data_IF_022379081712
#
_entry.id   IF_022379081712
#
_cell.length_a   1.000
_cell.length_b   1.000
_cell.length_c   1.000
_cell.angle_alpha   90.00
_cell.angle_beta   90.00
_cell.angle_gamma   90.00
#
_symmetry.space_group_name_H-M   'P 1'
#
loop_
_entity.id
_entity.type
_entity.pdbx_description
1 polymer ?
#
# COMPACT_ATOMS: atom_id res chain seq x y z
N UNK A 1 15.22 -9.85 -0.76
CA UNK A 1 14.44 -9.69 -0.12
C UNK A 1 13.51 -10.27 -0.08
N UNK A 2 12.76 -10.58 1.37
CA UNK A 2 11.59 -11.11 1.78
C UNK A 2 10.46 -10.38 1.88
N UNK A 3 8.98 -11.30 1.75
CA UNK A 3 8.31 -10.55 2.25
C UNK A 3 8.02 -9.33 3.09
N UNK A 4 8.31 -9.81 4.33
CA UNK A 4 8.49 -8.67 5.49
C UNK A 4 9.35 -7.47 5.33
N UNK A 5 10.26 -7.52 4.50
CA UNK A 5 11.33 -6.30 3.74
C UNK A 5 10.00 -5.58 3.01
N UNK A 6 9.86 -6.30 1.58
CA UNK A 6 8.94 -5.95 0.89
C UNK A 6 7.25 -4.87 1.34
N UNK A 7 6.96 -5.28 1.84
CA UNK A 7 5.95 -5.20 3.28
C UNK A 7 6.15 -3.87 3.97
N UNK A 8 7.67 -3.68 4.11
CA UNK A 8 7.90 -2.47 4.91
C UNK A 8 8.53 -1.42 3.72
N UNK A 9 9.05 -1.45 2.65
CA UNK A 9 9.02 -0.57 1.79
C UNK A 9 7.68 -0.18 1.06
N UNK A 10 6.70 -0.98 0.95
CA UNK A 10 5.06 -0.72 0.17
C UNK A 10 4.73 0.51 1.54
N UNK A 11 4.66 -0.31 2.57
CA UNK A 11 4.29 0.67 3.45
C UNK A 11 4.50 2.02 3.74
N UNK A 12 5.89 2.31 3.77
CA UNK A 12 7.04 3.69 3.60
C UNK A 12 5.72 4.57 2.49
N UNK A 13 6.15 3.60 1.15
CA UNK A 13 5.85 3.99 0.12
C UNK A 13 4.59 4.91 0.55
N UNK A 14 3.49 3.91 0.99
CA UNK A 14 2.04 4.69 1.24
C UNK A 14 1.82 5.72 1.91
N UNK A 15 3.16 5.70 2.98
CA UNK A 15 2.96 7.08 4.10
C UNK A 15 3.65 7.91 3.75
N UNK A 16 4.57 8.00 2.42
CA UNK A 16 4.88 9.28 1.79
C UNK A 16 4.65 9.81 0.80
N UNK A 17 3.71 8.91 -0.05
CA UNK A 17 2.94 9.46 -0.59
C UNK A 17 1.75 10.55 -0.54
N UNK A 18 0.64 9.54 0.57
CA UNK A 18 -0.38 10.26 1.20
C UNK A 18 0.09 10.98 2.70
N UNK A 19 1.34 11.47 2.86
CA UNK A 19 1.81 11.99 4.29
C UNK A 19 0.83 13.44 4.92
N UNK A 20 0.18 14.12 3.89
CA UNK A 20 -0.51 15.34 4.25
C UNK A 20 -1.85 14.84 4.18
N UNK A 21 -1.95 13.44 4.14
CA UNK A 21 -3.61 12.89 4.29
C UNK A 21 -3.36 12.01 5.56
N UNK A 22 -2.35 12.11 6.39
CA UNK A 22 -2.19 11.18 7.42
C UNK A 22 -2.46 9.62 7.51
N UNK A 23 -1.99 8.92 6.38
CA UNK A 23 -2.51 8.01 6.38
C UNK A 23 -2.98 6.65 7.51
N UNK A 24 -4.04 6.06 8.04
CA UNK A 24 -4.03 5.21 8.88
C UNK A 24 -4.39 3.89 9.00
N UNK A 25 -3.71 2.77 9.99
CA UNK A 25 -4.32 1.57 9.27
C UNK A 25 -3.58 0.89 8.37
N UNK A 26 -2.46 1.28 8.24
CA UNK A 26 -1.55 0.43 6.51
C UNK A 26 -1.71 -0.62 7.42
N UNK A 27 -1.58 -1.52 6.35
CA UNK A 27 -1.70 -3.20 6.27
C UNK A 27 -1.53 -3.90 5.40
N UNK A 28 -0.92 -4.91 5.13
CA UNK A 28 -0.96 -5.60 3.93
C UNK A 28 -2.42 -6.50 4.08
N UNK A 29 -3.03 -6.46 2.72
CA UNK A 29 -4.40 -7.28 2.42
C UNK A 29 -3.89 -8.13 1.45
N UNK A 30 -2.63 -8.36 0.86
CA UNK A 30 -2.72 -9.60 0.11
C UNK A 30 -1.25 -9.45 -0.66
N UNK A 31 -0.53 -10.58 -1.30
CA UNK A 31 0.39 -10.04 -1.95
C UNK A 31 0.68 -11.05 -2.77
N UNK A 32 1.61 -10.91 -4.11
CA UNK A 32 1.44 -11.88 -5.39
C UNK A 32 3.57 -11.55 -5.83
N UNK A 33 4.31 -12.70 -5.59
CA UNK A 33 5.59 -12.55 -6.29
C UNK A 33 5.82 -13.07 -7.43
N UNK A 34 6.18 -12.49 -8.35
CA UNK A 34 6.49 -12.75 -9.31
C UNK A 34 8.25 -13.15 -9.74
N UNK A 35 8.33 -14.90 -9.59
CA UNK A 35 9.84 -15.18 -9.84
C UNK A 35 10.82 -14.97 -11.05
N UNK A 36 9.47 -14.72 -12.28
CA UNK A 36 10.40 -14.40 -13.32
C UNK A 36 10.76 -12.81 -13.66
N UNK A 37 9.70 -12.20 -12.90
CA UNK A 37 10.18 -11.02 -13.06
C UNK A 37 10.59 -10.49 -11.87
N UNK A 38 10.93 -11.24 -11.08
CA UNK A 38 11.36 -11.02 -10.30
C UNK A 38 10.85 -9.31 -9.04
N UNK A 39 9.64 -9.53 -8.99
CA UNK A 39 8.50 -7.92 -8.44
C UNK A 39 7.58 -8.65 -7.55
N UNK A 40 7.73 -7.87 -6.55
CA UNK A 40 6.31 -8.29 -5.44
C UNK A 40 5.40 -7.47 -5.77
N UNK A 41 4.36 -7.50 -6.19
CA UNK A 41 2.93 -6.90 -6.21
C UNK A 41 2.17 -7.26 -4.61
N UNK A 42 2.16 -6.00 -3.99
CA UNK A 42 1.77 -5.98 -2.30
C UNK A 42 0.61 -4.83 -2.59
N UNK A 43 -0.56 -5.28 -1.99
CA UNK A 43 -1.90 -4.92 -1.81
C UNK A 43 -1.89 -4.29 -0.38
N UNK A 44 -1.81 -2.69 -0.55
CA UNK A 44 -2.17 -2.14 1.16
C UNK A 44 -3.37 -1.31 1.10
N UNK A 45 -3.86 -2.18 2.32
CA UNK A 45 -4.78 -1.31 2.58
C UNK A 45 -5.01 -0.05 3.80
N UNK A 46 -5.75 0.90 3.61
CA UNK A 46 -5.30 1.83 4.43
C UNK A 46 -6.38 3.07 4.60
N UNK A 47 -6.70 3.73 5.46
CA UNK A 47 -7.67 5.04 5.38
C UNK A 47 -6.92 6.15 5.62
N UNK A 48 -7.88 7.28 4.91
CA UNK A 48 -7.13 8.68 4.68
C UNK A 48 -7.64 9.37 6.02
N UNK A 49 -7.20 10.31 7.11
CA UNK A 49 -8.10 10.88 8.03
C UNK A 49 -8.34 12.42 7.67
N UNK A 50 -8.19 12.35 6.15
CA UNK A 50 -8.50 13.68 5.98
C UNK A 50 -9.82 13.32 5.07
N UNK A 51 -10.45 12.37 4.86
CA UNK A 51 -11.45 12.32 4.37
C UNK A 51 -12.57 12.55 5.56
N UNK A 52 -14.00 13.45 4.60
CA UNK A 52 -14.96 13.37 5.84
C UNK A 52 -15.98 12.37 5.83
N UNK A 53 -15.79 12.31 7.26
CA UNK A 53 -16.48 11.67 8.08
C UNK A 53 -17.98 11.29 8.09
N UNK A 54 -18.62 10.66 7.41
CA UNK A 54 -20.50 10.41 7.17
C UNK A 54 -20.47 9.58 7.81
N UNK A 55 -21.54 9.37 9.01
CA UNK A 55 -21.45 8.51 10.09
C UNK A 55 -21.98 6.86 9.29
N UNK A 56 -22.46 7.14 8.11
CA UNK A 56 -23.12 5.52 7.82
C UNK A 56 -22.36 5.53 6.44
N UNK A 57 -21.41 5.98 5.98
CA UNK A 57 -20.73 5.73 4.87
C UNK A 57 -18.66 5.42 5.06
N UNK A 58 -18.72 6.20 5.97
CA UNK A 58 -16.99 6.59 6.57
C UNK A 58 -16.40 4.83 6.56
N UNK A 59 -17.04 4.22 7.42
CA UNK A 59 -16.70 2.75 7.35
C UNK A 59 -16.06 1.85 6.41
N UNK A 60 -16.92 2.01 5.57
CA UNK A 60 -16.86 1.35 3.25
C UNK A 60 -15.78 2.82 3.06
N UNK A 61 -15.86 3.63 3.21
CA UNK A 61 -15.47 4.43 1.74
C UNK A 61 -14.22 5.27 2.51
N UNK A 62 -13.67 5.32 4.00
CA UNK A 62 -12.36 5.72 3.94
C UNK A 62 -11.36 4.76 4.07
N UNK A 63 -11.79 3.65 3.75
CA UNK A 63 -10.37 2.45 3.14
C UNK A 63 -10.13 2.54 1.97
N UNK A 64 -8.85 2.63 1.31
CA UNK A 64 -8.48 2.40 0.20
C UNK A 64 -7.50 1.60 0.33
N UNK A 65 -7.46 1.33 -0.90
CA UNK A 65 -6.48 0.22 -1.71
C UNK A 65 -5.48 0.38 -2.93
N UNK A 66 -4.14 0.21 -2.67
CA UNK A 66 -3.19 0.30 -3.71
C UNK A 66 -2.12 -0.81 -3.52
N UNK A 67 -2.09 -1.37 -4.84
CA UNK A 67 -1.01 -2.06 -5.55
C UNK A 67 0.27 -1.40 -5.80
N UNK A 68 1.16 -2.00 -4.78
CA UNK A 68 2.40 -1.02 -4.53
C UNK A 68 3.64 -2.20 -5.24
N UNK A 69 4.17 -2.38 -6.64
CA UNK A 69 4.81 -3.11 -7.02
C UNK A 69 6.43 -2.31 -6.39
N UNK A 70 7.33 -3.98 -6.33
CA UNK A 70 8.54 -3.32 -5.42
C UNK A 70 9.51 -4.44 -6.19
N UNK A 71 10.52 -3.97 -7.02
CA UNK A 71 11.47 -4.47 -7.37
C UNK A 71 12.42 -5.53 -5.95
N UNK A 72 12.47 -6.49 -6.32
CA UNK A 72 13.56 -7.42 -5.40
C UNK A 72 15.34 -7.04 -6.00
N UNK A 73 15.44 -6.90 -6.86
CA UNK A 73 16.57 -6.28 -7.36
C UNK A 73 17.48 -5.16 -6.43
N UNK A 74 16.34 -4.32 -6.79
CA UNK A 74 16.90 -2.75 -6.74
C UNK A 74 16.31 -2.59 -5.11
N UNK A 75 15.76 -3.38 -4.80
CA UNK A 75 14.64 -2.86 -3.55
C UNK A 75 13.60 -1.35 -3.44
N UNK A 76 13.15 -1.13 -4.42
CA UNK A 76 12.97 -0.24 -5.18
C UNK A 76 11.37 0.37 -5.55
N UNK A 77 10.42 0.73 -5.27
CA UNK A 77 9.05 1.15 -5.93
C UNK A 77 8.80 1.48 -7.05
N UNK A 78 8.45 0.63 -8.17
CA UNK A 78 8.01 0.47 -9.58
C UNK A 78 6.85 1.25 -10.19
N UNK A 79 6.11 0.87 -9.23
CA UNK A 79 4.54 1.71 -9.53
C UNK A 79 3.68 1.67 -8.42
N UNK A 80 2.76 2.28 -8.35
CA UNK A 80 1.63 2.13 -7.03
C UNK A 80 0.18 2.21 -8.02
N UNK A 81 -0.85 1.48 -7.85
CA UNK A 81 -1.80 1.43 -8.79
C UNK A 81 -2.89 1.25 -7.52
N UNK A 82 -4.03 1.69 -8.09
CA UNK A 82 -5.44 1.63 -7.50
C UNK A 82 -6.13 0.03 -7.41
N UNK A 83 -5.89 -0.47 -6.80
CA UNK A 83 -6.38 -2.15 -5.91
C UNK A 83 -7.45 -2.64 -6.10
#
# INVERSE_FOLDING_TARGET
>A
MDLKEAVAVARRCIEDLFATEAPRDVHLEGFLYDDHLMIWSLTIGFALSSEPHDALTSARRARRHKVVRVSEVDKTVLSVRDG
#
